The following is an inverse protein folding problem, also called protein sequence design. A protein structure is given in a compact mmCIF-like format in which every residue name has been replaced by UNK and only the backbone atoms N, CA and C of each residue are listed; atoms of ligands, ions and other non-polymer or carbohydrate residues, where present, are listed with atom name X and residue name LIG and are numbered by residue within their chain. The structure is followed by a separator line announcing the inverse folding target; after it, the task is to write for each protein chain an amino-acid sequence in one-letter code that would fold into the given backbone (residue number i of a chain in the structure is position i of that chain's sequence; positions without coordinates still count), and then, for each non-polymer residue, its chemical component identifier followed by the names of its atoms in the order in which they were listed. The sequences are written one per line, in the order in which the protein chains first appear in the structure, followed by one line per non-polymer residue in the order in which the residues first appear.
data_IF_073864903746
#
_entry.id   IF_073864903746
#
_cell.length_a   1.000
_cell.length_b   1.000
_cell.length_c   1.000
_cell.angle_alpha   90.00
_cell.angle_beta   90.00
_cell.angle_gamma   90.00
#
_symmetry.space_group_name_H-M   'P 1'
#
loop_
_entity.id
_entity.type
_entity.pdbx_description
1 polymer ?
#
# COMPACT_ATOMS: atom_id res chain seq x y z
N UNK A 1 -20.40 -24.75 9.49
CA UNK A 1 -19.12 -23.88 9.95
C UNK A 1 -18.21 -24.30 10.89
N UNK A 2 -16.84 -24.33 10.97
CA UNK A 2 -15.64 -25.03 11.59
C UNK A 2 -15.17 -23.80 12.44
N UNK A 3 -14.50 -24.00 13.29
CA UNK A 3 -13.73 -22.99 14.32
C UNK A 3 -12.38 -23.14 13.70
N UNK A 4 -11.71 -22.05 13.84
CA UNK A 4 -10.26 -21.63 13.03
C UNK A 4 -9.26 -22.97 14.15
N UNK A 5 -9.69 -23.23 15.38
CA UNK A 5 -9.07 -24.00 16.29
C UNK A 5 -8.75 -25.49 16.14
N UNK A 6 -9.81 -25.94 15.19
CA UNK A 6 -10.35 -27.22 14.98
C UNK A 6 -9.52 -27.51 14.10
N UNK A 7 -9.04 -26.27 13.15
CA UNK A 7 -8.35 -26.82 11.78
C UNK A 7 -6.67 -26.38 11.30
N UNK A 8 -6.38 -26.00 12.23
CA UNK A 8 -5.10 -25.80 12.18
C UNK A 8 -4.17 -25.77 13.41
N UNK A 9 -2.95 -26.04 13.84
CA UNK A 9 -1.91 -26.43 14.91
C UNK A 9 -1.06 -25.46 14.59
N UNK A 10 -0.92 -24.78 16.17
CA UNK A 10 0.18 -24.05 16.45
C UNK A 10 1.74 -24.93 16.50
N UNK A 11 1.83 -24.05 15.34
CA UNK A 11 4.21 -24.57 15.00
C UNK A 11 5.05 -23.95 16.25
N UNK A 12 5.75 -24.44 17.16
CA UNK A 12 6.57 -24.26 18.23
C UNK A 12 7.35 -24.37 18.33
N UNK A 13 7.91 -24.85 16.89
CA UNK A 13 9.59 -25.11 16.30
C UNK A 13 10.27 -23.75 16.60
N UNK A 14 11.12 -24.35 17.65
CA UNK A 14 12.33 -22.97 17.67
C UNK A 14 13.48 -23.67 16.79
N UNK A 15 14.11 -22.44 16.28
CA UNK A 15 15.43 -22.17 15.43
C UNK A 15 16.44 -23.05 16.44
N UNK A 16 16.80 -23.94 17.21
CA UNK A 16 18.32 -24.18 17.92
C UNK A 16 18.89 -24.89 17.14
N UNK A 17 19.09 -25.41 15.81
CA UNK A 17 20.33 -25.63 14.73
C UNK A 17 20.80 -24.75 14.04
N UNK A 18 19.53 -23.56 13.99
CA UNK A 18 20.56 -22.49 13.14
C UNK A 18 19.37 -22.47 11.69
N UNK A 19 19.05 -23.18 11.77
CA UNK A 19 18.18 -23.51 10.28
C UNK A 19 18.36 -22.03 9.37
N UNK A 20 17.78 -21.10 9.88
CA UNK A 20 17.96 -19.56 9.17
C UNK A 20 18.45 -18.96 9.89
N UNK A 21 18.68 -17.78 8.96
CA UNK A 21 19.08 -16.90 9.97
C UNK A 21 18.80 -15.34 9.47
N UNK A 22 17.15 -15.82 8.44
CA UNK A 22 16.47 -14.55 7.87
C UNK A 22 15.10 -14.62 9.22
N UNK A 23 14.63 -13.41 9.41
CA UNK A 23 13.69 -12.88 9.99
C UNK A 23 12.37 -12.60 9.04
N UNK A 24 11.40 -13.14 9.50
CA UNK A 24 10.22 -12.85 9.23
C UNK A 24 9.05 -12.55 9.86
N UNK A 25 8.67 -11.60 9.53
CA UNK A 25 6.99 -10.46 9.87
C UNK A 25 5.96 -10.57 9.00
N UNK A 26 5.21 -10.15 9.96
CA UNK A 26 3.65 -9.87 8.63
C UNK A 26 3.68 -8.72 8.78
N UNK A 27 2.96 -7.52 7.83
CA UNK A 27 2.62 -6.41 7.52
C UNK A 27 1.48 -6.15 7.52
N UNK A 28 0.59 -4.73 8.07
CA UNK A 28 -0.98 -4.41 8.11
C UNK A 28 -1.63 -5.19 6.89
N UNK A 29 -0.73 -5.28 5.72
CA UNK A 29 -1.24 -5.62 4.42
C UNK A 29 -1.16 -6.59 3.81
N UNK A 30 -0.65 -8.06 5.09
CA UNK A 30 -0.93 -9.44 5.05
C UNK A 30 0.12 -9.54 3.96
N UNK A 31 1.36 -9.07 4.30
CA UNK A 31 2.48 -9.34 3.39
C UNK A 31 3.74 -10.06 4.55
N UNK A 32 4.55 -10.98 3.75
CA UNK A 32 5.16 -11.10 4.65
C UNK A 32 6.71 -9.99 4.45
N UNK A 33 7.19 -9.99 5.45
CA UNK A 33 8.60 -8.85 5.30
C UNK A 33 9.63 -9.70 5.51
N UNK A 34 10.40 -10.01 4.97
CA UNK A 34 11.65 -10.54 5.13
C UNK A 34 13.34 -10.22 5.44
N UNK A 35 13.35 -10.02 6.60
CA UNK A 35 14.92 -9.12 6.78
C UNK A 35 16.09 -10.00 7.23
N UNK A 36 17.49 -10.11 6.55
CA UNK A 36 18.62 -10.52 7.24
C UNK A 36 18.98 -9.81 8.26
N UNK A 37 18.94 -10.59 9.41
CA UNK A 37 19.63 -9.78 10.29
C UNK A 37 21.21 -9.35 10.64
N UNK A 38 21.37 -8.57 10.09
CA UNK A 38 22.71 -7.63 10.41
C UNK A 38 23.08 -7.21 11.00
N UNK A 39 24.18 -7.69 12.15
CA UNK A 39 24.72 -6.99 13.63
C UNK A 39 23.44 -6.47 14.71
N UNK A 40 22.84 -7.00 15.04
CA UNK A 40 22.21 -7.31 16.68
C UNK A 40 22.19 -8.55 17.54
N UNK A 41 22.20 -8.18 18.75
CA UNK A 41 21.91 -9.14 19.98
C UNK A 41 20.89 -10.14 19.78
N UNK A 42 20.22 -10.14 18.89
CA UNK A 42 18.95 -11.35 19.02
C UNK A 42 19.61 -12.54 18.55
N UNK A 43 19.40 -13.36 19.55
CA UNK A 43 19.67 -14.83 19.72
C UNK A 43 18.66 -15.21 18.73
N UNK A 44 19.19 -15.68 17.63
CA UNK A 44 18.35 -16.53 16.32
C UNK A 44 17.99 -18.09 16.76
N UNK A 45 18.11 -18.62 17.97
CA UNK A 45 17.90 -19.71 18.27
C UNK A 45 16.47 -19.79 18.86
N UNK A 46 16.40 -18.50 19.58
CA UNK A 46 14.79 -18.62 19.82
C UNK A 46 13.67 -18.18 19.05
N UNK A 47 13.79 -17.96 17.34
CA UNK A 47 13.23 -17.89 16.41
C UNK A 47 12.32 -18.84 16.44
N UNK A 48 11.16 -18.88 16.13
CA UNK A 48 10.14 -20.24 15.93
C UNK A 48 10.31 -20.27 13.96
N UNK A 49 10.52 -21.21 13.95
CA UNK A 49 10.46 -22.01 12.23
C UNK A 49 9.41 -21.76 11.75
N UNK A 50 9.46 -20.68 10.75
CA UNK A 50 7.88 -20.71 9.72
C UNK A 50 8.78 -21.70 8.48
N UNK A 51 8.14 -22.81 7.80
CA UNK A 51 8.64 -23.39 6.65
C UNK A 51 7.25 -23.28 5.76
N UNK A 52 7.63 -23.75 4.54
CA UNK A 52 6.21 -23.73 3.48
C UNK A 52 4.78 -24.12 4.01
N UNK A 53 4.05 -23.50 3.55
CA UNK A 53 2.63 -23.79 4.15
C UNK A 53 2.01 -23.42 5.58
N UNK A 54 3.08 -22.49 6.32
CA UNK A 54 3.08 -21.83 7.56
C UNK A 54 2.39 -20.75 7.47
N UNK A 55 1.47 -20.37 8.31
CA UNK A 55 0.96 -18.51 8.34
C UNK A 55 1.88 -18.51 9.33
N UNK A 56 2.24 -17.26 9.74
CA UNK A 56 2.89 -15.92 10.02
C UNK A 56 1.58 -14.99 10.57
N UNK A 57 1.20 -15.30 11.70
CA UNK A 57 0.44 -13.62 12.40
C UNK A 57 1.08 -12.64 13.74
N UNK A 58 0.76 -11.55 13.44
CA UNK A 58 0.89 -10.78 15.03
C UNK A 58 -0.71 -10.23 15.22
N UNK A 59 -0.85 -10.89 16.88
CA UNK A 59 -1.58 -10.83 17.17
C UNK A 59 -1.90 -9.28 18.13
N UNK A 60 -0.59 -8.47 17.46
CA UNK A 60 -0.72 -6.47 18.38
C UNK A 60 -1.60 -6.06 17.19
N UNK A 61 -2.00 -4.67 18.02
CA UNK A 61 -2.57 -3.78 17.47
C UNK A 61 -3.73 -4.48 16.41
N UNK A 62 -4.55 -5.17 16.67
CA UNK A 62 -5.56 -5.31 16.06
C UNK A 62 -6.69 -4.92 15.69
N UNK A 63 -6.79 -4.16 17.23
CA UNK A 63 -8.37 -3.45 17.09
C UNK A 63 -7.88 -1.95 16.93
N UNK A 64 -6.56 -1.38 17.27
CA UNK A 64 -6.22 -0.33 16.77
C UNK A 64 -6.20 0.11 14.95
N UNK A 65 -5.58 -1.12 14.16
CA UNK A 65 -4.82 -0.95 13.33
C UNK A 65 -6.01 -1.79 12.16
N UNK A 66 -7.53 -2.04 12.68
CA UNK A 66 -8.58 -2.32 12.41
C UNK A 66 -8.45 -3.59 11.41
N UNK A 67 -7.12 -4.26 11.69
CA UNK A 67 -6.66 -5.60 10.83
C UNK A 67 -6.00 -6.74 11.16
N UNK A 68 -6.35 -7.62 10.48
CA UNK A 68 -5.51 -8.91 11.39
C UNK A 68 -4.31 -8.68 10.36
N UNK A 69 -3.22 -8.71 10.82
CA UNK A 69 -1.68 -9.27 10.17
C UNK A 69 -1.82 -10.95 10.31
N UNK A 70 -2.30 -11.66 8.84
CA UNK A 70 -1.77 -12.97 8.54
C UNK A 70 -1.58 -13.18 7.13
N UNK A 71 -0.55 -13.93 7.34
CA UNK A 71 -0.17 -13.83 5.83
C UNK A 71 0.44 -15.73 5.93
N UNK A 72 0.27 -16.19 4.87
CA UNK A 72 0.70 -17.41 4.35
C UNK A 72 2.08 -17.84 3.37
N UNK A 73 3.07 -18.37 3.64
CA UNK A 73 4.56 -18.44 3.65
C UNK A 73 4.39 -19.85 2.19
N UNK A 74 4.97 -19.03 1.23
CA UNK A 74 4.74 -19.88 -0.18
C UNK A 74 6.40 -20.27 -0.58
N UNK A 75 7.68 -19.79 0.70
CA UNK A 75 8.56 -20.47 -0.19
C UNK A 75 8.89 -21.38 0.87
N UNK A 76 10.14 -21.90 -0.64
CA UNK A 76 10.92 -23.14 0.18
C UNK A 76 11.91 -23.07 1.35
N UNK A 77 12.61 -22.34 1.39
CA UNK A 77 13.34 -21.78 2.37
C UNK A 77 13.28 -21.39 4.03
N UNK A 78 13.13 -22.10 4.85
CA UNK A 78 12.79 -21.97 6.34
C UNK A 78 13.08 -20.49 6.36
N UNK A 79 12.06 -19.99 7.96
CA UNK A 79 12.20 -18.57 7.80
C UNK A 79 12.25 -18.41 9.40
N UNK A 80 12.37 -17.47 10.17
CA UNK A 80 12.46 -17.44 11.67
C UNK A 80 11.43 -16.29 12.02
N UNK A 81 10.53 -16.31 12.69
CA UNK A 81 9.42 -15.52 13.45
C UNK A 81 9.93 -15.48 14.63
N UNK A 82 9.52 -14.21 14.61
CA UNK A 82 9.51 -13.60 16.65
C UNK A 82 9.13 -14.79 17.85
N UNK A 83 9.83 -15.02 18.79
CA UNK A 83 9.41 -15.71 19.69
C UNK A 83 8.65 -15.26 20.73
N UNK A 84 7.84 -13.90 20.32
CA UNK A 84 6.99 -13.18 21.16
C UNK A 84 5.37 -13.30 21.30
N UNK A 85 4.81 -13.89 22.30
CA UNK A 85 3.82 -14.50 22.83
C UNK A 85 2.38 -13.33 21.75
N UNK A 86 2.72 -12.91 21.20
CA UNK A 86 1.73 -11.97 20.55
C UNK A 86 2.48 -12.59 18.83
N UNK A 87 2.84 -12.80 18.74
CA UNK A 87 3.56 -13.98 17.65
C UNK A 87 3.13 -15.07 17.13
N UNK A 88 2.38 -15.59 16.27
CA UNK A 88 2.27 -16.92 16.04
C UNK A 88 2.52 -17.68 14.37
N UNK A 89 2.71 -18.55 14.56
CA UNK A 89 3.05 -19.54 13.68
C UNK A 89 2.14 -20.64 13.52
N UNK A 90 1.99 -21.30 12.69
CA UNK A 90 0.16 -22.34 12.57
C UNK A 90 0.47 -22.75 11.04
N UNK A 91 -0.13 -23.79 11.08
CA UNK A 91 -0.66 -24.72 9.93
C UNK A 91 -1.67 -25.39 9.53
N UNK A 92 -2.10 -25.72 8.94
CA UNK A 92 -3.12 -26.28 8.25
C UNK A 92 -3.17 -27.84 8.61
N UNK A 93 -3.94 -28.49 9.46
CA UNK A 93 -3.84 -29.90 9.72
C UNK A 93 -4.77 -30.73 9.28
N UNK A 94 -6.02 -29.70 9.07
CA UNK A 94 -7.49 -31.17 8.52
C UNK A 94 -6.91 -30.93 7.04
N UNK A 95 -7.20 -32.28 6.58
CA UNK A 95 -7.09 -32.89 5.35
C UNK A 95 -8.03 -32.06 4.55
N UNK A 96 -9.21 -31.67 4.87
CA UNK A 96 -10.20 -31.74 3.87
C UNK A 96 -10.32 -29.97 3.76
N UNK A 97 -8.74 -28.72 4.54
CA UNK A 97 -8.52 -27.16 3.87
C UNK A 97 -7.44 -27.39 3.13
N UNK A 98 -7.57 -26.76 2.39
CA UNK A 98 -6.49 -25.98 1.59
C UNK A 98 -5.60 -24.81 2.38
N UNK A 99 -4.30 -24.56 2.69
CA UNK A 99 -3.66 -23.57 3.32
C UNK A 99 -3.98 -22.20 1.85
N UNK A 100 -3.89 -22.20 0.70
CA UNK A 100 -4.55 -21.52 0.11
C UNK A 100 -5.61 -20.80 -0.05
N UNK A 101 -6.47 -21.67 0.42
CA UNK A 101 -7.74 -21.29 0.33
C UNK A 101 -7.98 -20.76 1.83
N UNK A 102 -7.78 -20.68 2.42
CA UNK A 102 -7.82 -20.34 4.11
C UNK A 102 -6.81 -19.25 3.83
N UNK A 103 -6.15 -18.71 3.62
CA UNK A 103 -5.03 -17.16 3.15
C UNK A 103 -5.64 -16.39 2.10
N UNK A 104 -6.87 -17.00 1.17
CA UNK A 104 -7.77 -16.20 0.54
C UNK A 104 -8.78 -15.63 1.80
N UNK A 105 -9.54 -16.28 2.66
CA UNK A 105 -10.83 -16.56 3.49
C UNK A 105 -9.98 -14.72 4.87
N UNK A 106 -8.29 -15.59 4.97
CA UNK A 106 -7.93 -14.23 5.78
C UNK A 106 -7.53 -13.26 5.08
N UNK A 107 -7.69 -13.13 3.87
CA UNK A 107 -7.63 -11.10 2.78
C UNK A 107 -9.31 -11.01 2.97
N UNK A 108 -9.86 -11.81 3.38
CA UNK A 108 -11.73 -10.63 3.56
C UNK A 108 -11.85 -9.78 4.42
N UNK A 109 -12.40 -9.03 4.52
CA UNK A 109 -12.77 -7.66 5.69
C UNK A 109 -13.81 -8.57 6.32
N UNK A 110 -14.28 -9.66 6.21
CA UNK A 110 -15.26 -10.40 7.47
C UNK A 110 -14.21 -10.91 8.11
N UNK A 111 -13.25 -10.85 8.09
CA UNK A 111 -11.77 -11.87 9.19
C UNK A 111 -11.32 -10.39 9.97
N UNK A 112 -11.25 -9.43 9.23
CA UNK A 112 -10.35 -8.25 9.75
C UNK A 112 -11.56 -8.02 10.85
N UNK A 113 -13.05 -7.65 10.47
CA UNK A 113 -14.02 -7.46 11.23
C UNK A 113 -14.31 -8.63 13.16
N UNK A 114 -13.97 -9.86 12.05
CA UNK A 114 -13.67 -10.44 13.44
C UNK A 114 -12.85 -10.57 14.45
N UNK A 115 -11.98 -10.08 13.75
CA UNK A 115 -10.68 -10.07 14.90
C UNK A 115 -10.68 -9.22 15.68
N UNK A 116 -11.20 -7.76 14.96
CA UNK A 116 -11.67 -6.52 15.62
C UNK A 116 -12.56 -7.02 16.95
N UNK A 117 -13.90 -7.57 16.90
CA UNK A 117 -14.72 -7.95 17.84
C UNK A 117 -13.82 -9.12 18.61
N UNK A 118 -13.14 -9.86 18.18
CA UNK A 118 -12.16 -10.97 19.27
C UNK A 118 -11.24 -9.87 19.81
N UNK A 119 -10.64 -8.90 19.48
CA UNK A 119 -9.45 -8.31 20.23
C UNK A 119 -9.91 -7.77 21.59
N UNK A 120 -9.23 -7.46 22.52
CA UNK A 120 -9.00 -6.92 23.91
C UNK A 120 -9.80 -5.55 23.89
N UNK A 121 -10.40 -5.06 25.10
CA UNK A 121 -10.28 -3.54 25.76
C UNK A 121 -9.18 -2.63 25.74
N UNK A 122 -8.11 -3.34 25.92
CA UNK A 122 -6.57 -2.42 25.87
C UNK A 122 -6.53 -1.46 24.82
N UNK A 123 -5.80 -0.20 25.04
CA UNK A 123 -5.71 0.71 23.92
C UNK A 123 -5.41 0.24 22.82
N UNK A 124 -4.43 -1.21 22.93
CA UNK A 124 -4.22 -1.61 21.42
C UNK A 124 -4.87 -2.38 20.44
N UNK A 125 -5.76 -3.06 21.30
CA UNK A 125 -6.84 -4.00 21.07
C UNK A 125 -5.72 -5.29 20.51
N UNK A 126 -5.24 -6.62 21.71
CA UNK A 126 -4.78 -7.42 21.05
C UNK A 126 -5.33 -8.43 20.96
N UNK A 127 -5.05 -9.38 19.81
CA UNK A 127 -5.66 -10.30 19.15
C UNK A 127 -5.23 -11.54 19.78
N UNK A 128 -5.33 -12.20 21.39
CA UNK A 128 -4.87 -13.98 21.56
C UNK A 128 -4.86 -14.57 20.71
N UNK A 129 -4.17 -15.79 20.49
CA UNK A 129 -4.46 -16.90 20.17
C UNK A 129 -5.70 -17.66 20.48
N UNK A 130 -6.24 -17.90 21.62
CA UNK A 130 -7.36 -18.07 22.18
C UNK A 130 -8.66 -17.66 21.52
N UNK A 131 -8.97 -16.34 21.52
CA UNK A 131 -9.73 -15.85 20.51
C UNK A 131 -9.85 -15.47 19.07
N UNK A 132 -8.45 -15.93 18.59
CA UNK A 132 -8.52 -16.15 16.98
C UNK A 132 -9.17 -17.20 16.43
N UNK A 133 -8.26 -18.47 17.62
CA UNK A 133 -9.14 -19.87 17.24
C UNK A 133 -10.33 -20.15 16.81
N UNK A 134 -11.19 -18.86 17.83
CA UNK A 134 -12.55 -18.93 17.68
C UNK A 134 -13.53 -18.76 16.52
N UNK A 135 -12.75 -18.24 15.64
CA UNK A 135 -12.67 -17.17 14.23
C UNK A 135 -13.76 -18.71 13.44
N UNK A 136 -14.73 -18.79 13.80
CA UNK A 136 -16.24 -19.66 12.41
C UNK A 136 -15.30 -19.37 11.20
N UNK A 137 -15.06 -20.34 10.23
CA UNK A 137 -15.16 -20.29 8.76
C UNK A 137 -15.58 -21.10 8.19
N UNK A 138 -16.37 -20.97 6.87
CA UNK A 138 -16.84 -21.88 5.68
C UNK A 138 -16.01 -22.30 5.26
N UNK A 139 -16.23 -24.02 5.14
CA UNK A 139 -15.22 -25.21 4.42
C UNK A 139 -16.33 -25.82 3.46
N UNK A 140 -15.98 -25.32 2.24
CA UNK A 140 -16.31 -25.81 1.07
C UNK A 140 -15.78 -27.26 0.57
N UNK A 141 -16.10 -28.00 -0.35
CA UNK A 141 -15.32 -29.31 -0.96
C UNK A 141 -13.90 -29.03 -1.44
N UNK A 142 -12.94 -30.03 -1.44
CA UNK A 142 -11.71 -29.18 -2.14
C UNK A 142 -11.66 -28.75 -3.31
N UNK A 143 -12.30 -29.42 -4.14
CA UNK A 143 -12.50 -29.43 -5.68
C UNK A 143 -13.08 -27.53 -5.86
N UNK A 144 -13.91 -27.15 -4.90
CA UNK A 144 -14.60 -25.51 -4.79
C UNK A 144 -13.19 -25.24 -4.58
N UNK A 145 -12.71 -25.15 -3.24
CA UNK A 145 -11.74 -24.37 -2.48
C UNK A 145 -10.52 -24.37 -3.67
N UNK A 146 -10.20 -25.47 -4.73
CA UNK A 146 -8.83 -25.23 -5.62
C UNK A 146 -9.52 -24.19 -6.94
N UNK A 147 -10.70 -24.56 -7.37
CA UNK A 147 -11.58 -23.66 -8.23
C UNK A 147 -10.92 -22.15 -7.79
N UNK A 148 -11.61 -21.71 -6.19
CA UNK A 148 -11.43 -20.60 -6.02
C UNK A 148 -10.11 -19.87 -5.74
N UNK A 149 -9.35 -20.59 -5.06
CA UNK A 149 -7.63 -20.83 -5.46
C UNK A 149 -7.07 -20.54 -6.79
N UNK A 150 -7.64 -21.14 -7.51
CA UNK A 150 -7.23 -21.30 -9.45
C UNK A 150 -7.90 -19.94 -9.86
N UNK A 151 -8.55 -19.22 -9.57
CA UNK A 151 -9.58 -18.02 -10.06
C UNK A 151 -8.66 -17.00 -9.62
N UNK A 152 -9.05 -17.05 -8.47
CA UNK A 152 -8.16 -15.49 -7.67
C UNK A 152 -6.45 -15.74 -8.45
N UNK A 153 -5.53 -16.86 -8.50
CA UNK A 153 -4.50 -16.34 -8.69
C UNK A 153 -4.07 -16.18 -9.94
N UNK A 154 -5.05 -16.91 -11.00
CA UNK A 154 -5.06 -16.25 -12.48
C UNK A 154 -5.42 -14.78 -12.75
N UNK A 155 -6.34 -14.09 -11.73
CA UNK A 155 -6.54 -12.89 -11.43
C UNK A 155 -5.45 -12.10 -11.48
N UNK A 156 -4.98 -12.21 -9.79
CA UNK A 156 -3.55 -11.66 -9.46
C UNK A 156 -2.45 -11.79 -10.17
N UNK A 157 -2.17 -12.85 -10.81
CA UNK A 157 -1.04 -12.90 -11.95
C UNK A 157 -1.24 -11.86 -13.28
N UNK A 158 -2.38 -12.44 -13.63
CA UNK A 158 -2.86 -11.27 -14.70
C UNK A 158 -2.60 -9.71 -14.40
N UNK A 159 -3.43 -9.44 -13.75
CA UNK A 159 -2.73 -7.90 -12.66
C UNK A 159 -1.15 -7.66 -12.75
N UNK A 160 -0.60 -8.83 -12.45
CA UNK A 160 0.99 -8.21 -11.70
C UNK A 160 1.45 -8.06 -13.32
N UNK A 161 1.36 -8.99 -14.26
CA UNK A 161 1.94 -9.08 -15.64
C UNK A 161 1.40 -7.64 -16.19
N UNK A 162 0.43 -7.03 -16.32
CA UNK A 162 -0.14 -5.80 -16.72
C UNK A 162 0.76 -4.87 -16.20
N UNK A 163 1.26 -4.52 -14.82
CA UNK A 163 1.38 -3.86 -13.77
C UNK A 163 3.33 -3.73 -14.93
N UNK A 164 3.53 -5.28 -14.55
CA UNK A 164 5.11 -5.18 -15.71
C UNK A 164 5.10 -4.63 -16.73
N UNK A 165 4.16 -4.56 -17.61
CA UNK A 165 3.99 -4.35 -19.49
C UNK A 165 4.20 -2.80 -19.02
N UNK A 166 3.12 -2.42 -17.79
CA UNK A 166 3.15 -0.64 -17.78
C UNK A 166 4.75 0.04 -17.50
N UNK A 167 5.35 -0.67 -16.67
CA UNK A 167 6.56 -0.21 -15.89
C UNK A 167 7.95 -0.13 -17.16
N UNK A 168 7.85 -1.71 -17.95
CA UNK A 168 8.37 -1.54 -19.14
C UNK A 168 8.00 -0.71 -20.22
N UNK A 169 7.03 -0.38 -20.57
CA UNK A 169 6.55 0.77 -21.39
C UNK A 169 7.10 2.03 -20.83
N UNK A 170 6.70 2.61 -19.59
CA UNK A 170 7.45 4.14 -19.43
C UNK A 170 8.60 3.84 -19.34
N UNK A 171 9.64 2.65 -19.38
CA UNK A 171 11.09 2.58 -19.20
C UNK A 171 11.50 2.79 -21.02
N UNK A 172 10.76 2.18 -21.71
CA UNK A 172 10.81 2.35 -22.96
C UNK A 172 10.75 3.50 -23.84
N UNK A 173 9.58 4.49 -23.37
CA UNK A 173 8.99 5.98 -23.52
C UNK A 173 10.12 6.58 -22.96
N UNK A 174 10.74 6.85 -21.67
CA UNK A 174 11.63 7.39 -21.59
C UNK A 174 13.32 7.14 -22.34
N UNK A 175 13.65 6.14 -22.73
CA UNK A 175 14.78 5.68 -23.85
C UNK A 175 14.34 6.30 -25.00
N UNK A 176 12.89 5.96 -25.67
CA UNK A 176 12.80 6.99 -26.79
C UNK A 176 12.90 8.55 -26.46
N UNK A 177 12.79 8.88 -25.84
CA UNK A 177 12.79 10.34 -25.39
C UNK A 177 14.07 10.82 -25.67
N UNK A 178 14.71 10.12 -24.81
CA UNK A 178 16.62 10.73 -25.13
C UNK A 178 17.05 10.52 -26.33
N UNK A 179 16.95 8.85 -26.81
CA UNK A 179 16.95 9.24 -28.21
C UNK A 179 16.56 10.39 -29.34
N UNK A 180 15.12 11.03 -29.22
CA UNK A 180 14.95 11.86 -29.91
C UNK A 180 15.68 12.88 -29.78
N UNK A 181 15.82 13.31 -28.49
CA UNK A 181 16.09 14.88 -27.71
C UNK A 181 17.04 15.55 -27.34
N UNK A 182 18.02 14.26 -27.20
CA UNK A 182 19.34 14.02 -26.17
C UNK A 182 20.90 14.94 -27.24
N UNK A 183 20.37 14.74 -28.53
CA UNK A 183 21.24 15.04 -29.65
C UNK A 183 20.43 15.94 -30.73
N UNK A 184 20.16 17.63 -30.06
CA UNK A 184 19.20 18.40 -31.46
C UNK A 184 19.94 19.30 -31.71
N UNK A 185 20.97 18.88 -32.72
CA UNK A 185 22.05 19.39 -33.32
C UNK A 185 21.68 20.19 -34.74
N UNK A 186 20.62 19.79 -35.39
CA UNK A 186 19.43 20.26 -36.71
C UNK A 186 18.65 21.59 -35.60
N UNK A 187 18.55 21.49 -34.28
CA UNK A 187 17.45 23.01 -33.88
C UNK A 187 18.13 23.93 -33.49
N UNK A 188 17.42 24.95 -33.84
CA UNK A 188 17.57 26.32 -33.22
C UNK A 188 17.13 26.68 -31.71
N UNK A 189 18.13 26.72 -31.16
CA UNK A 189 18.10 27.02 -29.27
C UNK A 189 17.25 28.48 -29.60
N UNK A 190 16.47 28.57 -28.64
CA UNK A 190 15.25 29.62 -28.07
C UNK A 190 15.11 29.97 -26.49
N UNK A 191 15.00 30.88 -26.15
CA UNK A 191 15.17 31.45 -24.89
C UNK A 191 13.37 31.27 -24.63
N UNK A 192 13.13 30.70 -23.09
CA UNK A 192 11.52 30.21 -22.80
C UNK A 192 10.74 31.24 -22.97
N UNK A 193 11.18 32.55 -22.57
CA UNK A 193 10.19 33.47 -22.78
C UNK A 193 10.21 33.96 -24.39
N UNK A 194 10.55 33.58 -25.60
CA UNK A 194 10.78 33.71 -27.04
C UNK A 194 9.15 32.73 -27.27
N UNK A 195 9.38 31.22 -26.58
CA UNK A 195 8.32 30.50 -27.16
C UNK A 195 7.02 30.60 -25.99
N UNK A 196 7.67 31.25 -25.06
CA UNK A 196 5.88 31.03 -23.56
C UNK A 196 5.66 32.57 -23.27
N UNK A 197 4.44 32.53 -23.18
CA UNK A 197 3.93 33.78 -22.33
C UNK A 197 3.92 33.33 -20.96
N UNK A 198 5.05 34.07 -19.50
CA UNK A 198 4.63 33.45 -18.40
C UNK A 198 3.73 33.86 -17.86
N UNK A 199 2.26 33.15 -17.32
CA UNK A 199 1.23 33.54 -16.39
C UNK A 199 1.93 33.31 -15.13
N UNK A 200 1.44 34.33 -13.94
CA UNK A 200 1.50 34.27 -12.86
C UNK A 200 -0.06 33.97 -12.26
N UNK A 201 -0.16 32.98 -11.50
CA UNK A 201 -0.79 32.98 -10.66
C UNK A 201 -1.51 33.41 -9.52
N UNK A 202 -2.85 33.71 -9.36
CA UNK A 202 -3.44 34.78 -8.17
C UNK A 202 -3.91 33.62 -7.50
N UNK A 203 -4.13 34.48 -6.00
CA UNK A 203 -4.27 33.73 -4.69
C UNK A 203 -5.07 34.77 -4.08
N UNK A 204 -6.08 34.58 -4.06
CA UNK A 204 -7.29 35.51 -2.80
C UNK A 204 -6.84 35.42 -1.36
N UNK A 205 -7.35 36.64 -0.49
CA UNK A 205 -6.97 35.98 0.86
C UNK A 205 -7.63 35.00 1.34
N UNK A 206 -7.07 34.50 2.32
CA UNK A 206 -7.68 33.64 3.22
C UNK A 206 -7.22 33.38 4.90
N UNK A 207 -7.44 34.60 5.24
CA UNK A 207 -7.00 35.08 6.48
C UNK A 207 -8.03 35.08 7.73
N UNK A 208 -9.50 34.95 7.16
CA UNK A 208 -11.02 34.31 8.25
C UNK A 208 -11.74 33.72 7.65
N UNK A 209 -12.62 33.32 8.34
CA UNK A 209 -14.18 32.17 7.81
C UNK A 209 -14.89 32.87 6.96
N UNK A 210 -15.43 34.09 7.15
CA UNK A 210 -15.77 35.04 6.00
C UNK A 210 -15.00 35.15 4.79
N UNK A 211 -13.74 35.23 4.52
CA UNK A 211 -12.85 35.80 3.17
C UNK A 211 -12.95 34.03 2.98
N UNK A 212 -13.10 33.26 3.43
CA UNK A 212 -13.06 31.82 2.98
C UNK A 212 -14.28 31.34 2.40
N UNK A 213 -15.79 31.52 3.41
CA UNK A 213 -16.77 31.33 2.83
C UNK A 213 -17.60 32.24 1.59
N UNK A 214 -17.03 33.51 1.29
CA UNK A 214 -16.68 34.65 0.53
C UNK A 214 -16.49 33.93 -1.02
N UNK A 215 -14.92 33.47 -0.72
CA UNK A 215 -13.67 33.86 -1.96
C UNK A 215 -14.00 32.24 -2.41
N UNK A 216 -14.14 31.35 -2.05
CA UNK A 216 -13.36 29.78 -1.65
C UNK A 216 -15.44 28.79 -1.71
N UNK A 217 -14.98 28.08 -2.68
CA UNK A 217 -16.40 27.28 -2.93
C UNK A 217 -15.95 25.57 -3.28
N UNK A 218 -16.77 24.94 -2.86
CA UNK A 218 -16.19 23.19 -3.30
C UNK A 218 -17.44 22.77 -4.56
N UNK A 219 -18.16 23.57 -5.26
CA UNK A 219 -19.04 23.46 -6.41
C UNK A 219 -19.50 24.09 -7.12
N UNK A 220 -19.75 24.16 -8.40
CA UNK A 220 -20.10 25.18 -9.40
C UNK A 220 -19.00 26.44 -8.91
N UNK A 221 -18.01 26.19 -8.70
CA UNK A 221 -16.78 27.92 -8.91
C UNK A 221 -16.11 27.40 -10.30
N UNK A 222 -15.30 28.63 -10.40
CA UNK A 222 -13.73 28.40 -10.60
C UNK A 222 -12.93 27.55 -10.73
N UNK A 223 -12.30 26.56 -11.52
CA UNK A 223 -11.38 25.20 -10.76
C UNK A 223 -10.32 26.50 -10.50
N UNK A 224 -9.96 25.76 -9.05
CA UNK A 224 -8.44 27.08 -8.99
C UNK A 224 -7.10 25.58 -8.63
N UNK A 225 -6.53 25.45 -9.76
CA UNK A 225 -4.97 24.79 -9.94
C UNK A 225 -3.83 24.95 -8.69
N UNK A 226 -3.92 23.93 -7.99
CA UNK A 226 -2.43 24.49 -6.65
C UNK A 226 -1.61 23.48 -6.68
N UNK A 227 -0.52 23.86 -6.33
CA UNK A 227 0.89 23.16 -7.18
C UNK A 227 0.28 21.08 -6.40
N UNK A 228 -0.61 21.30 -5.54
CA UNK A 228 -1.17 20.40 -4.28
C UNK A 228 -2.06 18.94 -5.04
N UNK A 229 -2.48 19.97 -6.41
CA UNK A 229 -3.32 19.39 -7.35
C UNK A 229 -2.37 18.59 -8.51
N UNK A 230 -1.06 19.62 -8.76
CA UNK A 230 -0.24 18.64 -9.77
C UNK A 230 0.75 17.76 -9.27
N UNK A 231 1.63 17.86 -7.90
CA UNK A 231 2.14 17.30 -7.43
C UNK A 231 1.80 15.83 -7.06
N UNK A 232 0.47 15.62 -6.87
CA UNK A 232 0.39 13.94 -6.63
C UNK A 232 1.07 13.30 -8.11
N UNK A 233 1.27 12.19 -7.34
CA UNK A 233 2.79 11.50 -8.58
C UNK A 233 2.10 10.57 -9.21
N UNK A 234 0.63 10.31 -9.22
CA UNK A 234 -0.33 9.57 -10.13
C UNK A 234 -0.86 10.44 -11.22
N UNK A 235 -0.81 11.57 -11.19
CA UNK A 235 -1.69 12.00 -12.59
C UNK A 235 -0.69 13.03 -13.76
N UNK A 236 -0.62 12.30 -15.07
CA UNK A 236 0.09 13.03 -16.06
C UNK A 236 -0.70 14.74 -16.74
N UNK A 237 -1.90 14.40 -16.25
CA UNK A 237 -2.85 14.89 -16.60
C UNK A 237 -3.78 15.65 -15.96
N UNK A 238 -4.23 17.11 -15.46
CA UNK A 238 -5.54 17.62 -14.64
C UNK A 238 -6.60 17.74 -15.29
N UNK A 239 -7.81 16.87 -14.76
CA UNK A 239 -8.95 17.15 -15.11
C UNK A 239 -9.64 17.84 -13.93
N UNK A 240 -9.23 18.02 -12.71
CA UNK A 240 -10.14 18.57 -11.75
C UNK A 240 -9.09 19.47 -10.67
N UNK A 241 -9.65 20.28 -9.94
CA UNK A 241 -8.85 20.77 -8.87
C UNK A 241 -9.66 20.67 -7.46
N UNK A 242 -9.18 20.61 -5.87
CA UNK A 242 -9.06 20.40 -4.86
C UNK A 242 -10.28 21.29 -4.63
N UNK A 243 -10.35 22.29 -5.32
CA UNK A 243 -10.80 23.78 -4.58
C UNK A 243 -11.37 24.68 -5.99
N UNK A 244 -12.27 24.87 -5.55
CA UNK A 244 -12.72 26.37 -7.23
C UNK A 244 -12.68 27.44 -6.00
N UNK A 245 -12.83 28.56 -7.10
CA UNK A 245 -12.94 30.04 -6.74
C UNK A 245 -14.60 30.56 -6.85
N UNK A 246 -15.04 31.30 -5.84
CA UNK A 246 -15.95 31.88 -6.37
C UNK A 246 -16.06 33.08 -7.51
N UNK A 247 -17.03 33.18 -8.27
CA UNK A 247 -16.61 34.82 -9.02
C UNK A 247 -15.68 35.69 -8.19
N UNK A 248 -16.20 36.45 -7.38
CA UNK A 248 -15.60 37.26 -6.18
C UNK A 248 -14.00 36.71 -5.85
N UNK A 249 -14.01 35.40 -5.69
CA UNK A 249 -12.38 35.39 -4.96
C UNK A 249 -11.46 35.21 -6.04
N UNK A 250 -12.14 34.90 -7.64
CA UNK A 250 -11.04 34.67 -8.82
C UNK A 250 -10.49 36.46 -8.95
N UNK A 251 -12.05 37.48 -9.22
CA UNK A 251 -11.62 38.93 -9.44
C UNK A 251 -10.56 39.22 -7.62
N UNK A 252 -10.95 39.10 -6.64
CA UNK A 252 -10.32 39.60 -5.62
C UNK A 252 -8.91 38.52 -5.86
N UNK A 253 -8.72 37.76 -6.36
CA UNK A 253 -7.00 37.25 -6.55
C UNK A 253 -6.49 37.61 -7.55
N UNK A 254 -7.07 38.29 -8.14
CA UNK A 254 -6.20 38.64 -9.72
C UNK A 254 -5.70 37.64 -10.49
N UNK A 255 -6.68 36.25 -10.17
CA UNK A 255 -6.68 35.36 -10.93
C UNK A 255 -6.79 35.44 -12.34
N UNK A 256 -6.09 34.60 -13.03
CA UNK A 256 -5.82 34.51 -14.99
C UNK A 256 -6.67 33.29 -15.15
N UNK A 257 -7.46 33.58 -16.14
CA UNK A 257 -8.74 32.09 -16.81
C UNK A 257 -7.72 32.02 -17.87
N UNK A 258 -7.29 30.19 -17.63
CA UNK A 258 -6.58 29.91 -18.80
C UNK A 258 -7.44 29.12 -19.83
N UNK A 259 -6.55 28.79 -20.57
CA UNK A 259 -7.49 28.19 -22.19
C UNK A 259 -6.63 26.56 -21.52
N UNK A 260 -7.40 26.11 -22.51
CA UNK A 260 -6.88 24.30 -22.95
C UNK A 260 -5.48 24.17 -23.81
N UNK A 261 -4.28 23.38 -23.31
CA UNK A 261 -3.05 23.34 -23.65
C UNK A 261 -2.49 24.14 -22.83
N UNK A 262 -2.24 24.80 -21.72
CA UNK A 262 -1.42 25.19 -21.07
C UNK A 262 -0.82 24.39 -19.97
N UNK A 263 0.54 24.21 -20.11
CA UNK A 263 1.65 23.20 -19.36
C UNK A 263 1.94 24.31 -17.80
N UNK A 264 1.92 23.36 -17.42
CA UNK A 264 1.84 23.70 -15.68
C UNK A 264 3.38 23.08 -14.98
N UNK A 265 3.91 24.54 -14.75
CA UNK A 265 5.68 24.01 -13.91
C UNK A 265 5.34 24.72 -12.62
N UNK A 266 5.35 23.40 -11.69
CA UNK A 266 5.47 23.79 -9.97
C UNK A 266 7.24 23.97 -9.67
N UNK A 267 7.55 25.57 -9.37
CA UNK A 267 8.87 25.53 -8.87
C UNK A 267 8.71 25.52 -7.64
N UNK A 268 8.96 24.35 -7.19
CA UNK A 268 9.52 24.35 -5.77
C UNK A 268 11.07 24.93 -5.31
N UNK A 269 11.23 25.40 -4.32
CA UNK A 269 12.13 25.70 -3.66
C UNK A 269 13.10 24.05 -3.62
N UNK A 270 13.72 24.07 -4.33
CA UNK A 270 14.90 23.12 -4.19
C UNK A 270 15.56 23.41 -2.67
N UNK A 271 15.50 23.72 -1.64
CA UNK A 271 15.84 23.40 -0.39
C UNK A 271 16.95 22.04 -0.22
N UNK A 272 18.62 22.46 -1.19
CA UNK A 272 19.37 21.35 -0.90
C UNK A 272 18.93 19.99 -0.26
N UNK A 273 19.01 19.19 -1.16
CA UNK A 273 18.98 17.91 -1.57
C UNK A 273 20.75 17.46 -1.91
N UNK A 274 21.32 18.48 -1.53
CA UNK A 274 23.35 18.31 -1.61
C UNK A 274 23.65 18.74 -0.24
N UNK A 275 23.27 17.20 0.86
CA UNK A 275 24.23 17.02 1.72
C UNK A 275 24.45 15.42 1.27
N UNK A 276 25.81 15.47 1.33
CA UNK A 276 26.69 14.18 1.03
C UNK A 276 26.37 13.47 2.04
#
# INVERSE_FOLDING_TARGET
MAKLGDLVDLVRRQNKDLITETLVGVDINKNLIEEKIKGKKTDLRKLQIVEKGCFVMSGMSVGRDKRVPVALYFGDQPLGASSSNKYYVFKVKDPNLLAEYLNLIFKTSRIDLMGIYLSGQGCRGELTWKNFSQVSISIPSLDKQEKIVHKYQTVTRYIEIKRRINELFEKQMTAYFHILFDELTDYTIKNFGELFTIIRGGRPPRGNLEQEKKYFCKERGIPWLQVRDISRKDYKFVSETSEQLTLEGFRRGRCTMLGGGTLFSATTAVQMLLKK
#
